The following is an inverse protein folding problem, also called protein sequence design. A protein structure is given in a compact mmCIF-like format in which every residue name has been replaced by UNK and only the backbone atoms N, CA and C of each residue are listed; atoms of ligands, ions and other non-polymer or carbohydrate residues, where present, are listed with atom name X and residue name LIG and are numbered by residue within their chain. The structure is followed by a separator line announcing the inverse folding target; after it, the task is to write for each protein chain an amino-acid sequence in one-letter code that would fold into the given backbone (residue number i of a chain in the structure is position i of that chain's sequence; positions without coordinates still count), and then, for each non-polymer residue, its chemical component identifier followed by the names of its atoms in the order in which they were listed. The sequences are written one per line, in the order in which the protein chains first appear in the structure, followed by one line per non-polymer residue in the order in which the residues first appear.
data_IF_421872068875
#
_entry.id   IF_421872068875
#
_cell.length_a   1.000
_cell.length_b   1.000
_cell.length_c   1.000
_cell.angle_alpha   90.00
_cell.angle_beta   90.00
_cell.angle_gamma   90.00
#
_symmetry.space_group_name_H-M   'P 1'
#
loop_
_entity.id
_entity.type
_entity.pdbx_description
1 polymer ?
#
# COMPACT_ATOMS: atom_id res chain seq x y z
N UNK A 1 -50.22 -46.74 -37.15
CA UNK A 1 -49.76 -45.86 -36.35
C UNK A 1 -49.35 -44.44 -36.65
N UNK A 2 -49.65 -43.81 -36.36
CA UNK A 2 -49.81 -42.04 -35.92
C UNK A 2 -48.63 -41.77 -35.16
N UNK A 3 -47.71 -41.58 -35.72
CA UNK A 3 -46.56 -41.01 -34.77
C UNK A 3 -46.62 -39.47 -34.46
N UNK A 4 -47.54 -38.77 -33.63
CA UNK A 4 -47.40 -37.33 -33.68
C UNK A 4 -46.00 -36.95 -33.13
N UNK A 5 -45.33 -35.44 -33.79
CA UNK A 5 -44.39 -35.17 -33.62
C UNK A 5 -44.63 -33.85 -32.53
N UNK A 6 -44.36 -33.55 -31.67
CA UNK A 6 -44.30 -32.15 -30.70
C UNK A 6 -43.26 -31.54 -31.30
N UNK A 7 -43.52 -30.48 -31.45
CA UNK A 7 -42.25 -29.29 -31.72
C UNK A 7 -42.62 -28.18 -30.38
N UNK A 8 -41.50 -28.48 -29.92
CA UNK A 8 -41.58 -27.63 -28.27
C UNK A 8 -40.77 -26.22 -29.10
N UNK A 9 -41.45 -25.15 -29.23
CA UNK A 9 -40.81 -23.84 -29.28
C UNK A 9 -40.39 -23.44 -27.65
N UNK A 10 -38.79 -23.36 -27.37
CA UNK A 10 -37.97 -23.10 -26.98
C UNK A 10 -37.76 -21.17 -26.91
N UNK A 11 -38.37 -20.35 -25.84
CA UNK A 11 -38.29 -18.60 -25.81
C UNK A 11 -37.06 -18.92 -25.20
N UNK A 12 -35.72 -17.99 -25.25
CA UNK A 12 -35.18 -17.58 -25.27
C UNK A 12 -34.96 -16.67 -24.83
N UNK A 13 -35.62 -15.47 -23.75
CA UNK A 13 -35.28 -14.11 -22.98
C UNK A 13 -33.95 -13.82 -22.26
N UNK A 14 -33.37 -12.86 -23.76
CA UNK A 14 -31.83 -12.10 -23.09
C UNK A 14 -32.05 -11.40 -22.43
N UNK A 15 -31.64 -11.08 -21.28
CA UNK A 15 -31.41 -10.07 -20.08
C UNK A 15 -30.11 -9.85 -20.81
N UNK A 16 -30.41 -8.37 -21.15
CA UNK A 16 -29.36 -7.62 -21.42
C UNK A 16 -28.77 -7.16 -20.23
N UNK A 17 -27.46 -6.72 -19.72
CA UNK A 17 -27.05 -6.32 -18.65
C UNK A 17 -26.54 -4.78 -18.81
N UNK A 18 -27.66 -4.28 -17.94
CA UNK A 18 -27.47 -1.99 -17.93
C UNK A 18 -26.06 -2.21 -17.44
N UNK A 19 -25.17 -1.99 -17.69
CA UNK A 19 -23.45 -1.22 -17.30
C UNK A 19 -24.14 -0.31 -16.41
N UNK A 20 -24.01 0.38 -15.00
CA UNK A 20 -24.00 1.58 -14.68
C UNK A 20 -23.03 2.45 -14.66
N UNK A 21 -23.32 3.48 -14.94
CA UNK A 21 -22.58 4.45 -15.53
C UNK A 21 -21.39 5.16 -14.17
N UNK A 22 -20.60 4.79 -14.36
CA UNK A 22 -19.83 5.03 -13.53
C UNK A 22 -19.05 6.66 -13.84
N UNK A 23 -19.83 7.41 -12.86
CA UNK A 23 -19.73 8.83 -12.85
C UNK A 23 -17.94 9.20 -13.15
N UNK A 24 -17.31 9.73 -14.60
CA UNK A 24 -15.99 10.16 -14.37
C UNK A 24 -15.22 11.40 -13.52
N UNK A 25 -14.53 10.98 -12.41
CA UNK A 25 -14.58 12.07 -11.36
C UNK A 25 -13.45 12.93 -11.57
N UNK A 26 -12.73 12.59 -13.02
CA UNK A 26 -11.73 13.37 -13.35
C UNK A 26 -12.15 14.40 -14.26
N UNK A 27 -13.71 14.53 -15.37
CA UNK A 27 -14.17 15.64 -15.97
C UNK A 27 -14.77 16.54 -15.07
N UNK A 28 -13.88 17.75 -15.50
CA UNK A 28 -14.84 18.99 -14.36
C UNK A 28 -14.95 20.17 -15.87
N UNK A 29 -16.69 19.98 -15.61
CA UNK A 29 -16.97 21.33 -17.02
C UNK A 29 -16.57 22.66 -16.73
N UNK A 30 -16.06 23.38 -18.06
CA UNK A 30 -15.45 24.69 -17.54
C UNK A 30 -15.99 25.84 -17.00
N UNK A 31 -17.65 25.21 -16.69
CA UNK A 31 -18.48 26.42 -16.30
C UNK A 31 -18.33 26.38 -14.87
N UNK A 32 -17.51 25.42 -14.01
CA UNK A 32 -17.32 24.44 -12.78
C UNK A 32 -16.46 25.03 -12.32
N UNK A 33 -15.15 25.12 -13.43
CA UNK A 33 -13.78 25.88 -13.13
C UNK A 33 -14.17 27.29 -12.86
N UNK A 34 -14.91 28.17 -13.84
CA UNK A 34 -14.99 29.67 -13.48
C UNK A 34 -15.30 30.02 -12.56
N UNK A 35 -16.25 28.93 -12.02
CA UNK A 35 -16.91 29.43 -10.63
C UNK A 35 -16.25 29.34 -9.62
N UNK A 36 -15.14 28.08 -9.49
CA UNK A 36 -13.66 28.15 -8.86
C UNK A 36 -13.31 29.35 -8.73
N UNK A 37 -13.04 29.34 -9.92
CA UNK A 37 -11.87 30.53 -10.19
C UNK A 37 -12.52 32.34 -9.89
N UNK A 38 -13.82 32.12 -9.87
CA UNK A 38 -14.45 33.65 -8.92
C UNK A 38 -14.93 33.30 -8.04
N UNK A 39 -14.59 32.28 -7.01
CA UNK A 39 -14.79 32.32 -5.65
C UNK A 39 -13.21 32.18 -4.80
N UNK A 40 -11.97 32.01 -5.60
CA UNK A 40 -11.05 32.16 -5.38
C UNK A 40 -10.36 33.58 -5.63
N UNK A 41 -11.03 34.46 -6.26
CA UNK A 41 -10.10 35.38 -7.24
C UNK A 41 -10.53 37.11 -6.05
N UNK A 42 -10.55 36.58 -4.29
CA UNK A 42 -10.92 37.33 -3.86
C UNK A 42 -9.53 36.74 -2.85
N UNK A 43 -8.56 36.00 -2.79
CA UNK A 43 -7.57 35.72 -2.16
C UNK A 43 -6.41 36.45 -1.80
N UNK A 44 -5.75 36.68 -1.47
CA UNK A 44 -4.25 37.79 -1.57
C UNK A 44 -3.44 36.78 -2.08
N UNK A 45 -2.67 37.03 -2.96
CA UNK A 45 -1.64 36.60 -3.72
C UNK A 45 -0.62 35.96 -2.50
N UNK A 46 0.05 34.74 -2.55
CA UNK A 46 1.36 34.57 -1.62
C UNK A 46 2.16 35.24 -1.83
N UNK A 47 2.71 35.69 -0.32
CA UNK A 47 3.07 37.11 0.10
C UNK A 47 4.77 36.48 -0.46
N UNK A 48 5.54 37.73 -1.47
CA UNK A 48 6.63 37.21 -2.00
C UNK A 48 7.33 36.85 -1.28
N UNK A 49 8.41 35.29 -1.33
CA UNK A 49 8.99 35.28 -0.33
C UNK A 49 10.50 35.67 -0.25
N UNK A 50 11.13 36.66 0.99
CA UNK A 50 12.16 37.21 1.05
C UNK A 50 13.28 36.20 0.89
N UNK A 51 14.20 36.45 0.17
CA UNK A 51 15.68 35.33 0.37
C UNK A 51 16.78 36.25 0.74
N UNK A 52 16.46 36.76 1.77
CA UNK A 52 17.39 37.60 3.02
C UNK A 52 18.33 36.16 3.34
N UNK A 53 19.74 36.25 2.71
CA UNK A 53 20.52 35.08 3.11
C UNK A 53 20.92 35.39 4.79
N UNK A 54 20.75 34.29 5.52
CA UNK A 54 21.14 34.03 6.88
C UNK A 54 22.93 34.34 6.68
N UNK A 55 23.24 35.19 7.42
CA UNK A 55 24.56 35.98 7.99
C UNK A 55 25.17 34.86 9.03
N UNK A 56 26.24 34.04 8.88
CA UNK A 56 26.63 33.03 9.46
C UNK A 56 27.62 33.10 10.73
N UNK A 57 27.05 34.64 11.49
CA UNK A 57 28.18 35.19 12.47
C UNK A 57 27.02 35.51 13.76
N UNK A 58 25.97 34.80 14.13
CA UNK A 58 25.56 34.79 15.60
C UNK A 58 26.49 33.95 16.36
N UNK A 59 26.78 34.58 17.92
CA UNK A 59 27.77 33.82 18.72
C UNK A 59 27.42 33.10 19.69
N UNK A 60 27.96 32.42 19.83
CA UNK A 60 27.90 30.91 20.78
C UNK A 60 26.27 31.06 21.88
N UNK A 61 25.39 30.05 21.75
CA UNK A 61 24.81 30.13 22.75
C UNK A 61 25.43 29.11 24.14
N UNK A 62 26.22 29.80 24.78
CA UNK A 62 26.31 29.53 26.60
C UNK A 62 25.33 29.93 26.88
N UNK A 63 24.94 29.10 28.38
CA UNK A 63 23.61 28.98 29.38
C UNK A 63 24.18 29.93 30.21
N UNK A 64 23.52 30.76 30.81
CA UNK A 64 24.30 31.51 31.92
C UNK A 64 23.09 33.27 32.07
N UNK A 65 22.13 32.64 32.84
CA UNK A 65 21.58 34.36 33.20
C UNK A 65 21.86 35.35 32.59
N UNK A 66 21.85 36.28 31.72
CA UNK A 66 21.93 37.56 31.82
C UNK A 66 20.84 38.29 31.26
N UNK A 67 19.66 38.52 31.71
CA UNK A 67 18.72 39.95 30.86
C UNK A 67 19.41 41.06 30.17
N UNK A 68 19.32 40.23 29.07
CA UNK A 68 19.78 42.19 27.83
C UNK A 68 18.49 42.27 27.47
N UNK A 69 18.29 43.44 28.23
CA UNK A 69 17.18 44.64 27.79
C UNK A 69 18.32 45.36 26.62
N UNK A 70 17.45 45.08 25.28
CA UNK A 70 17.69 45.74 24.01
C UNK A 70 16.49 46.28 23.56
N UNK A 71 16.28 47.74 24.18
CA UNK A 71 15.02 48.38 23.61
C UNK A 71 15.66 49.19 22.38
N UNK A 72 14.79 48.57 20.80
CA UNK A 72 15.00 49.43 20.05
C UNK A 72 14.37 48.84 18.57
N UNK A 73 13.27 48.33 18.49
CA UNK A 73 12.47 48.92 17.34
C UNK A 73 11.00 48.40 17.50
N UNK A 74 10.47 49.07 18.08
CA UNK A 74 8.70 48.78 17.93
C UNK A 74 8.22 49.36 16.10
N UNK A 75 8.53 47.76 15.41
CA UNK A 75 7.95 47.70 14.58
C UNK A 75 5.90 47.00 15.29
N UNK A 76 5.30 47.88 14.77
CA UNK A 76 3.87 47.72 15.27
C UNK A 76 3.59 46.30 14.70
N UNK A 77 3.69 45.23 16.01
CA UNK A 77 2.74 44.07 15.81
C UNK A 77 1.62 44.37 14.52
N UNK A 78 1.23 43.44 14.14
CA UNK A 78 -0.11 43.63 13.09
C UNK A 78 -0.92 43.05 14.15
N UNK A 79 -1.34 44.16 14.78
CA UNK A 79 -2.57 43.28 15.85
C UNK A 79 -3.53 42.62 14.49
N UNK A 80 -3.59 41.71 14.91
CA UNK A 80 -4.43 40.82 14.06
C UNK A 80 -5.26 40.44 14.59
N UNK A 81 -6.33 41.16 14.57
CA UNK A 81 -7.47 40.79 15.39
C UNK A 81 -8.67 40.37 14.47
N UNK A 82 -8.98 39.17 14.01
CA UNK A 82 -9.38 38.62 13.14
C UNK A 82 -10.45 37.81 13.65
N UNK A 83 -11.69 38.23 14.57
CA UNK A 83 -12.56 37.31 14.97
C UNK A 83 -13.25 36.14 14.43
N UNK A 84 -12.10 36.54 12.78
CA UNK A 84 -12.86 34.93 12.30
C UNK A 84 -11.98 33.94 12.26
N UNK A 85 -10.61 34.41 12.57
CA UNK A 85 -9.51 33.65 12.20
C UNK A 85 -9.09 32.75 13.59
N UNK A 86 -8.44 31.36 13.28
CA UNK A 86 -8.36 30.78 14.49
C UNK A 86 -7.00 31.73 15.76
N UNK A 87 -6.71 31.76 16.70
CA UNK A 87 -6.03 32.39 18.12
C UNK A 87 -5.07 30.72 18.22
N UNK A 88 -5.09 29.76 17.65
CA UNK A 88 -4.27 28.78 17.82
C UNK A 88 -2.58 29.09 17.80
N UNK A 89 -2.30 30.18 16.98
CA UNK A 89 -0.94 30.88 16.64
C UNK A 89 -0.54 31.85 17.44
N UNK A 90 -1.72 32.16 18.71
CA UNK A 90 -1.14 33.27 19.65
C UNK A 90 -0.47 32.51 21.11
N UNK A 91 0.49 32.44 21.20
CA UNK A 91 1.33 31.84 22.57
C UNK A 91 0.79 32.65 23.72
N UNK A 92 0.40 33.50 23.72
CA UNK A 92 -0.08 34.41 25.14
C UNK A 92 -2.13 33.57 25.10
N UNK A 93 -2.81 33.39 24.29
CA UNK A 93 -3.83 32.94 23.80
C UNK A 93 -3.94 31.36 24.51
N UNK A 94 -2.92 31.27 23.68
CA UNK A 94 -2.84 29.40 23.81
C UNK A 94 -2.10 29.37 25.36
N UNK A 95 -1.67 29.62 25.94
CA UNK A 95 -0.83 29.44 27.10
C UNK A 95 -2.02 29.72 28.29
N UNK A 96 -2.97 30.46 27.78
CA UNK A 96 -3.82 31.06 28.92
C UNK A 96 -5.38 29.98 29.20
N UNK A 97 -5.06 28.97 28.20
CA UNK A 97 -6.23 27.84 27.93
C UNK A 97 -6.22 26.76 27.84
N UNK A 98 -4.29 26.54 27.55
CA UNK A 98 -3.73 25.14 28.07
C UNK A 98 -2.68 25.17 28.68
N UNK A 99 -2.92 24.73 30.28
CA UNK A 99 -2.11 24.53 31.31
C UNK A 99 -1.30 23.08 30.88
N UNK A 100 -0.18 23.17 31.84
CA UNK A 100 0.59 21.89 32.51
C UNK A 100 -0.19 20.95 32.34
N UNK A 101 -1.10 21.33 33.57
CA UNK A 101 -1.73 20.01 34.05
C UNK A 101 -2.99 19.52 33.27
N UNK A 102 -3.41 20.33 32.15
CA UNK A 102 -4.12 19.85 30.98
C UNK A 102 -3.44 18.87 30.39
N UNK A 103 -1.92 19.28 29.48
CA UNK A 103 -1.35 18.84 29.13
C UNK A 103 -0.90 17.66 29.95
N UNK A 104 -0.48 17.27 30.70
CA UNK A 104 0.25 16.17 31.45
C UNK A 104 -1.08 15.41 31.59
N UNK A 105 -2.52 15.64 31.80
CA UNK A 105 -3.47 15.13 31.76
C UNK A 105 -3.93 14.13 30.51
N UNK A 106 -3.63 15.16 29.42
CA UNK A 106 -3.65 14.50 27.81
C UNK A 106 -2.37 13.52 27.53
N UNK A 107 -1.72 13.50 28.09
CA UNK A 107 -0.23 12.44 28.10
C UNK A 107 -0.99 11.31 29.07
N UNK A 108 -1.50 11.85 30.21
CA UNK A 108 -1.59 10.66 30.86
C UNK A 108 -2.96 9.82 29.97
N UNK A 109 -3.89 10.27 29.47
CA UNK A 109 -5.03 9.66 29.13
C UNK A 109 -4.56 8.82 27.81
N UNK A 110 -3.35 9.48 27.07
CA UNK A 110 -3.14 9.34 25.91
C UNK A 110 -1.80 8.15 25.99
N UNK A 111 -1.57 7.92 27.27
CA UNK A 111 -0.63 6.84 27.74
C UNK A 111 -1.38 5.75 27.76
N UNK A 112 -2.38 5.88 28.61
CA UNK A 112 -3.18 4.54 29.21
C UNK A 112 -4.19 3.89 27.81
N UNK A 113 -4.27 4.43 26.97
CA UNK A 113 -5.00 4.38 25.81
C UNK A 113 -3.36 3.63 24.64
N UNK A 114 -2.46 3.39 25.16
CA UNK A 114 -1.63 3.27 24.07
C UNK A 114 -1.40 1.61 24.54
N UNK A 115 -0.98 1.02 23.44
CA UNK A 115 -0.85 -0.46 23.60
C UNK A 115 0.20 -1.10 22.53
N UNK A 116 1.53 -1.17 22.82
CA UNK A 116 2.31 -2.05 21.87
C UNK A 116 1.98 -3.28 21.83
N UNK A 117 1.74 -3.52 20.37
CA UNK A 117 1.22 -4.93 20.06
C UNK A 117 2.95 -5.62 19.47
N UNK A 118 3.19 -6.29 19.53
CA UNK A 118 4.76 -7.38 19.91
C UNK A 118 4.32 -7.79 18.88
N UNK A 119 4.98 -7.95 17.67
CA UNK A 119 5.01 -8.88 16.17
C UNK A 119 5.22 -10.13 16.48
N UNK A 120 4.07 -10.83 16.72
CA UNK A 120 3.56 -12.61 16.29
C UNK A 120 4.05 -13.16 15.43
N UNK A 121 4.13 -14.45 15.24
CA UNK A 121 4.53 -14.97 13.83
C UNK A 121 2.63 -15.21 13.61
N UNK A 122 2.55 -15.21 11.72
CA UNK A 122 1.73 -14.95 11.44
C UNK A 122 0.65 -15.96 11.54
N UNK A 123 -0.07 -15.99 12.40
CA UNK A 123 -0.76 -18.00 12.42
C UNK A 123 -1.32 -18.42 11.03
N UNK A 124 -0.83 -19.75 11.02
CA UNK A 124 -1.39 -20.69 9.95
C UNK A 124 -2.84 -20.90 9.91
N UNK A 125 -3.19 -20.93 9.02
CA UNK A 125 -4.67 -20.60 7.87
C UNK A 125 -5.00 -22.25 8.67
N UNK A 126 -5.82 -22.48 9.53
CA UNK A 126 -6.52 -23.38 9.81
C UNK A 126 -6.95 -24.32 8.62
N UNK A 127 -7.50 -25.55 8.75
CA UNK A 127 -7.48 -26.99 7.74
C UNK A 127 -7.24 -26.97 6.67
N UNK A 128 -5.63 -25.45 6.05
CA UNK A 128 -4.93 -26.22 4.85
C UNK A 128 -3.95 -26.77 5.18
N UNK A 129 -3.27 -27.64 4.98
CA UNK A 129 -2.36 -28.25 4.82
C UNK A 129 -1.38 -27.62 3.22
N UNK A 130 -1.77 -26.91 2.68
CA UNK A 130 -1.06 -25.90 1.43
C UNK A 130 0.22 -25.31 1.49
N UNK A 131 1.48 -25.92 1.25
CA UNK A 131 2.42 -25.57 1.26
C UNK A 131 2.63 -23.96 1.29
N UNK A 132 3.38 -23.32 2.00
CA UNK A 132 4.16 -21.55 1.90
C UNK A 132 4.96 -21.78 0.68
N UNK A 133 4.60 -21.28 -0.57
CA UNK A 133 5.37 -21.18 -1.83
C UNK A 133 6.40 -20.04 -1.71
N UNK A 134 6.21 -18.64 -0.97
CA UNK A 134 7.02 -17.77 -0.67
C UNK A 134 8.07 -18.22 0.66
N UNK A 135 7.66 -19.03 1.66
CA UNK A 135 8.91 -19.62 2.34
C UNK A 135 9.79 -20.56 1.66
N UNK A 136 9.19 -21.49 0.72
CA UNK A 136 9.95 -21.87 -0.35
C UNK A 136 10.94 -21.38 -0.65
N UNK A 137 10.18 -20.09 -1.95
CA UNK A 137 11.36 -19.07 -2.37
C UNK A 137 12.46 -18.53 -1.45
N UNK A 138 12.45 -18.64 -0.15
CA UNK A 138 12.91 -17.95 0.71
C UNK A 138 14.21 -19.00 1.13
N UNK A 139 13.98 -19.75 1.46
CA UNK A 139 14.62 -21.25 2.46
C UNK A 139 15.48 -21.83 1.16
N UNK A 140 15.32 -21.98 -0.30
CA UNK A 140 15.69 -22.37 -1.76
C UNK A 140 16.79 -21.23 -1.99
N UNK A 141 17.60 -21.92 -2.79
CA UNK A 141 19.02 -21.23 -3.42
C UNK A 141 18.97 -21.86 -4.71
N UNK A 142 18.06 -22.31 -5.61
CA UNK A 142 17.83 -22.94 -6.35
C UNK A 142 17.86 -22.14 -7.67
N UNK A 143 18.44 -21.67 -8.91
CA UNK A 143 18.73 -21.33 -9.79
C UNK A 143 17.24 -21.35 -10.94
N UNK A 144 16.38 -20.37 -11.58
CA UNK A 144 15.81 -20.92 -12.23
C UNK A 144 16.71 -21.29 -13.44
N UNK A 145 16.05 -22.62 -14.15
CA UNK A 145 16.29 -23.02 -15.35
C UNK A 145 17.65 -23.91 -15.18
N UNK A 146 18.39 -24.24 -13.71
CA UNK A 146 19.32 -24.84 -13.71
C UNK A 146 18.49 -26.25 -13.26
N UNK A 147 19.44 -27.40 -13.90
CA UNK A 147 18.68 -29.12 -12.86
C UNK A 147 19.26 -29.40 -12.11
N UNK A 148 18.82 -29.53 -11.12
CA UNK A 148 19.22 -29.53 -9.70
C UNK A 148 18.29 -31.22 -9.45
N UNK A 149 17.43 -31.16 -9.57
CA UNK A 149 16.43 -32.75 -9.50
C UNK A 149 16.48 -33.51 -11.16
N UNK A 150 17.18 -34.68 -11.47
CA UNK A 150 16.75 -35.43 -12.34
C UNK A 150 15.50 -35.54 -12.93
N UNK A 151 15.32 -35.71 -13.82
CA UNK A 151 13.59 -35.63 -14.63
C UNK A 151 14.04 -37.20 -15.30
N UNK A 152 12.90 -38.28 -14.82
CA UNK A 152 12.65 -39.60 -15.93
C UNK A 152 12.22 -38.97 -17.34
N UNK A 153 12.58 -40.17 -17.82
CA UNK A 153 12.44 -40.29 -19.65
C UNK A 153 10.27 -39.39 -20.18
N UNK A 154 9.80 -39.49 -19.16
CA UNK A 154 8.62 -39.23 -19.64
C UNK A 154 7.97 -37.57 -19.22
N UNK A 155 9.23 -37.09 -18.65
CA UNK A 155 8.87 -35.47 -18.65
C UNK A 155 9.19 -34.69 -19.70
N UNK A 156 8.17 -34.53 -20.35
CA UNK A 156 8.28 -34.09 -21.84
C UNK A 156 7.61 -32.82 -21.83
N UNK A 157 8.15 -31.32 -22.55
CA UNK A 157 7.75 -30.27 -22.63
C UNK A 157 6.28 -30.71 -23.05
N UNK A 158 5.80 -31.58 -24.38
CA UNK A 158 4.60 -31.92 -24.36
C UNK A 158 3.39 -31.85 -23.04
N UNK A 159 4.04 -32.74 -22.20
CA UNK A 159 3.30 -33.07 -20.78
C UNK A 159 3.15 -31.67 -20.29
N UNK A 160 4.38 -30.86 -19.48
CA UNK A 160 4.51 -29.57 -19.22
C UNK A 160 3.41 -28.85 -19.49
N UNK A 161 3.74 -28.24 -20.67
CA UNK A 161 2.48 -27.80 -21.20
C UNK A 161 0.81 -27.91 -20.66
N UNK A 162 0.79 -28.90 -21.51
CA UNK A 162 -0.65 -29.44 -20.79
C UNK A 162 -1.16 -29.89 -19.80
N UNK A 163 -0.20 -29.68 -18.58
CA UNK A 163 -0.52 -29.56 -17.20
C UNK A 163 -0.19 -28.02 -16.32
N UNK A 164 0.28 -27.24 -17.33
CA UNK A 164 0.85 -26.06 -16.39
C UNK A 164 -0.86 -25.31 -17.09
N UNK A 165 -1.30 -25.54 -17.44
CA UNK A 165 -2.68 -25.17 -18.05
C UNK A 165 -4.10 -25.58 -17.35
N UNK A 166 -3.72 -26.55 -16.34
CA UNK A 166 -4.40 -27.17 -15.51
C UNK A 166 -4.70 -25.62 -14.49
N UNK A 167 -3.68 -25.15 -14.15
CA UNK A 167 -3.99 -24.25 -12.96
C UNK A 167 -4.16 -23.05 -12.92
N UNK A 168 -4.78 -22.30 -11.97
CA UNK A 168 -5.04 -20.95 -12.17
C UNK A 168 -4.18 -19.28 -12.42
N UNK A 169 -2.79 -20.09 -11.56
CA UNK A 169 -1.61 -19.00 -11.65
C UNK A 169 -0.54 -20.18 -11.74
N UNK A 170 0.96 -19.73 -11.92
CA UNK A 170 1.92 -20.67 -11.59
C UNK A 170 2.26 -20.45 -10.05
N UNK A 171 2.11 -19.77 -9.53
CA UNK A 171 1.74 -20.05 -7.75
C UNK A 171 0.78 -21.12 -7.26
N UNK A 172 -0.39 -21.16 -8.01
CA UNK A 172 -1.34 -22.37 -7.68
C UNK A 172 -0.45 -23.69 -8.37
N UNK A 173 -0.04 -23.71 -9.14
CA UNK A 173 0.96 -25.10 -9.71
C UNK A 173 2.41 -25.52 -9.02
N UNK A 174 2.70 -23.67 -8.32
CA UNK A 174 4.17 -23.91 -7.52
C UNK A 174 3.54 -24.74 -5.89
N UNK A 175 2.35 -24.07 -5.68
CA UNK A 175 1.46 -24.94 -4.39
C UNK A 175 1.48 -25.95 -4.42
N UNK A 176 0.27 -26.80 -5.53
CA UNK A 176 0.26 -28.09 -6.34
C UNK A 176 1.83 -28.70 -5.99
N UNK A 177 2.45 -28.60 -6.85
CA UNK A 177 4.29 -29.17 -7.32
C UNK A 177 4.48 -29.82 -5.77
N UNK A 178 4.53 -28.65 -4.63
CA UNK A 178 5.04 -29.19 -3.51
C UNK A 178 4.28 -29.68 -2.42
N UNK A 179 2.97 -30.02 -2.64
CA UNK A 179 1.73 -30.52 -1.91
C UNK A 179 1.94 -31.97 -2.52
N UNK A 180 2.52 -32.23 -3.54
CA UNK A 180 3.07 -33.55 -4.51
C UNK A 180 4.39 -34.17 -4.49
N UNK A 181 4.85 -33.80 -3.54
CA UNK A 181 6.11 -34.09 -4.05
C UNK A 181 7.32 -33.23 -3.78
N UNK A 182 7.28 -32.19 -4.57
CA UNK A 182 8.14 -31.06 -4.63
C UNK A 182 9.01 -31.44 -5.76
N UNK A 183 10.06 -30.69 -5.28
CA UNK A 183 11.46 -30.86 -6.90
C UNK A 183 11.51 -32.87 -6.57
N UNK A 184 12.01 -32.96 -5.35
CA UNK A 184 12.06 -34.29 -5.65
C UNK A 184 11.51 -35.66 -6.40
N UNK A 185 10.34 -35.33 -6.49
CA UNK A 185 9.34 -35.96 -6.72
C UNK A 185 8.14 -35.07 -7.84
N UNK A 186 8.25 -34.88 -9.04
CA UNK A 186 7.62 -34.07 -9.84
C UNK A 186 6.31 -35.17 -10.23
N UNK A 187 5.36 -35.45 -9.55
CA UNK A 187 3.91 -36.22 -10.08
C UNK A 187 3.41 -35.94 -11.17
N UNK A 188 3.26 -34.25 -11.12
CA UNK A 188 2.48 -33.94 -11.91
C UNK A 188 3.33 -33.15 -13.20
N UNK A 189 4.54 -33.22 -13.44
CA UNK A 189 5.47 -33.28 -14.74
C UNK A 189 5.07 -31.59 -14.90
N UNK A 190 5.20 -30.80 -13.61
CA UNK A 190 5.51 -29.52 -13.76
C UNK A 190 6.69 -28.87 -14.47
N UNK A 191 7.90 -29.76 -13.87
CA UNK A 191 9.46 -29.03 -13.77
C UNK A 191 10.40 -29.62 -14.83
N UNK A 192 10.06 -29.83 -15.89
CA UNK A 192 11.13 -30.27 -16.95
C UNK A 192 12.16 -30.47 -16.35
N UNK A 193 12.34 -28.86 -16.85
CA UNK A 193 14.11 -28.45 -15.96
C UNK A 193 14.55 -29.16 -15.28
N UNK A 194 13.99 -29.63 -13.96
CA UNK A 194 14.51 -29.89 -12.76
C UNK A 194 14.85 -28.65 -12.05
N UNK A 195 14.53 -27.30 -12.24
CA UNK A 195 15.36 -26.34 -11.20
C UNK A 195 14.37 -26.72 -9.70
N UNK A 196 13.28 -27.17 -9.29
CA UNK A 196 12.42 -27.23 -8.09
C UNK A 196 11.12 -26.08 -8.62
N UNK A 197 10.79 -25.54 -9.69
CA UNK A 197 10.05 -24.34 -9.80
C UNK A 197 9.05 -24.81 -10.94
N UNK A 198 7.80 -25.12 -10.59
CA UNK A 198 6.64 -25.48 -11.08
C UNK A 198 6.18 -24.40 -12.22
N UNK A 199 6.02 -24.71 -13.79
CA UNK A 199 5.80 -24.08 -14.71
C UNK A 199 6.42 -22.72 -14.81
N UNK A 200 6.36 -21.77 -14.83
CA UNK A 200 6.76 -20.36 -15.38
C UNK A 200 6.80 -19.56 -13.97
N UNK A 201 6.72 -20.44 -12.72
CA UNK A 201 6.69 -19.90 -11.38
C UNK A 201 8.27 -19.33 -11.04
N UNK A 202 8.54 -18.28 -10.91
CA UNK A 202 10.01 -17.75 -10.50
C UNK A 202 9.87 -16.98 -9.16
N UNK A 203 10.78 -17.39 -8.23
CA UNK A 203 11.10 -16.86 -7.02
C UNK A 203 11.98 -15.34 -6.88
N UNK A 204 12.30 -15.12 -7.58
CA UNK A 204 12.86 -13.67 -7.28
C UNK A 204 12.59 -12.85 -6.99
N UNK A 205 11.64 -12.44 -7.48
CA UNK A 205 10.56 -11.10 -6.63
C UNK A 205 10.20 -11.29 -5.08
N UNK A 206 10.36 -12.60 -4.37
CA UNK A 206 10.18 -12.98 -3.04
C UNK A 206 11.70 -12.71 -2.23
N UNK A 207 12.56 -13.20 -3.37
CA UNK A 207 14.29 -13.25 -2.52
C UNK A 207 14.66 -11.69 -2.35
N UNK A 208 13.86 -10.91 -3.50
CA UNK A 208 14.22 -9.49 -3.10
C UNK A 208 13.85 -8.86 -2.23
N UNK A 209 12.34 -9.05 -1.82
CA UNK A 209 12.07 -9.16 -0.50
C UNK A 209 12.54 -8.86 0.69
N UNK A 210 13.83 -9.78 0.73
CA UNK A 210 14.24 -10.00 1.82
C UNK A 210 15.78 -9.11 1.62
N UNK A 211 16.48 -8.97 1.18
CA UNK A 211 17.30 -8.06 0.95
C UNK A 211 17.56 -6.37 1.23
N UNK A 212 16.60 -6.22 2.22
CA UNK A 212 16.22 -4.55 3.03
C UNK A 212 16.72 -4.68 4.40
#
# INVERSE_FOLDING_TARGET
MMRKILLGVSMLAVFGCTEPEIPNSGYVPQGEQRARDAQLAGIPSPVEVSADELDANSPDFTSGDDVVTTESSIAPTPTFDNPGLSDEQDFSAVADRQSIESDAARLERNRSLYQVIEPTAVPRRPGTDIPNIVEFAIRTTNPVGAELYSRGPFSTEARFRRNCQKFVSDAAAQEAFLSNGGPERDRLGLDPDGDGFACYWDPTPFRLARKK
#
